data_IF_880318937936
#
_entry.id   IF_880318937936
#
_cell.length_a   1.000
_cell.length_b   1.000
_cell.length_c   1.000
_cell.angle_alpha   90.00
_cell.angle_beta   90.00
_cell.angle_gamma   90.00
#
_symmetry.space_group_name_H-M   'P 1'
#
loop_
_entity.id
_entity.type
_entity.pdbx_description
1 polymer ?
#
# COMPACT_ATOMS: atom_id res chain seq x y z
N UNK A 1 2.74 3.23 32.03
CA UNK A 1 2.00 3.48 31.06
C UNK A 1 2.42 2.78 29.44
N UNK A 2 2.13 2.45 28.75
CA UNK A 2 2.39 1.73 27.54
C UNK A 2 2.14 3.25 26.64
N UNK A 3 3.19 3.69 26.36
CA UNK A 3 3.12 4.62 25.12
C UNK A 3 2.81 4.15 23.89
N UNK A 4 1.52 4.38 23.73
CA UNK A 4 0.51 3.97 22.58
C UNK A 4 1.25 4.95 21.64
N UNK A 5 2.55 4.29 20.72
CA UNK A 5 3.55 4.82 19.67
C UNK A 5 2.68 5.25 18.62
N UNK A 6 2.01 6.70 18.52
CA UNK A 6 1.18 7.28 17.02
C UNK A 6 2.27 6.50 15.83
N UNK A 7 1.23 4.91 14.86
CA UNK A 7 1.74 4.92 14.32
C UNK A 7 1.83 6.12 13.41
N UNK A 8 3.23 6.16 12.45
CA UNK A 8 3.88 6.85 11.62
C UNK A 8 3.75 6.04 9.96
N UNK A 9 3.44 6.94 9.01
CA UNK A 9 3.90 6.13 7.27
C UNK A 9 5.70 5.86 7.51
N UNK A 10 5.29 4.82 6.91
CA UNK A 10 7.04 4.27 6.92
C UNK A 10 7.32 4.29 5.35
N UNK A 11 7.71 5.11 4.33
CA UNK A 11 8.57 5.40 3.12
C UNK A 11 9.51 4.44 3.42
N UNK A 12 10.26 4.35 4.34
CA UNK A 12 11.63 3.51 4.24
C UNK A 12 10.92 1.90 3.10
N UNK A 13 12.24 1.75 2.74
CA UNK A 13 12.37 -0.16 2.36
C UNK A 13 11.69 -0.82 3.85
N UNK A 14 10.82 -1.60 3.56
CA UNK A 14 9.91 -2.11 4.54
C UNK A 14 9.50 -3.78 4.27
N UNK A 15 9.68 -4.32 3.12
CA UNK A 15 8.85 -4.91 2.83
C UNK A 15 10.46 -6.72 2.82
N UNK A 16 10.13 -7.51 3.33
CA UNK A 16 11.27 -8.65 4.12
C UNK A 16 12.29 -9.08 2.67
N UNK A 17 11.00 -9.56 1.38
CA UNK A 17 11.36 -10.34 0.23
C UNK A 17 10.85 -9.13 -1.19
N UNK A 18 11.52 -7.76 -1.39
CA UNK A 18 11.13 -7.11 -1.89
C UNK A 18 10.87 -7.65 -3.82
N UNK A 19 11.52 -8.54 -3.80
CA UNK A 19 11.58 -9.37 -5.21
C UNK A 19 10.00 -10.34 -5.25
N UNK A 20 9.94 -11.10 -4.43
CA UNK A 20 9.23 -11.67 -4.41
C UNK A 20 7.57 -11.08 -4.33
N UNK A 21 7.69 -9.95 -3.35
CA UNK A 21 6.76 -8.95 -3.83
C UNK A 21 6.27 -8.39 -5.23
N UNK A 22 6.84 -8.27 -5.34
CA UNK A 22 6.95 -7.54 -6.76
C UNK A 22 6.83 -8.79 -7.62
N UNK A 23 7.15 -9.87 -8.14
CA UNK A 23 6.62 -10.73 -9.13
C UNK A 23 5.18 -11.28 -8.75
N UNK A 24 4.72 -11.51 -7.42
CA UNK A 24 3.59 -11.71 -6.94
C UNK A 24 2.27 -10.67 -7.64
N UNK A 25 3.23 -9.26 -7.56
CA UNK A 25 2.52 -8.23 -7.90
C UNK A 25 2.07 -8.41 -9.38
N UNK A 26 3.29 -8.71 -9.83
CA UNK A 26 2.93 -8.59 -11.38
C UNK A 26 2.19 -9.86 -12.19
N UNK A 27 2.20 -10.74 -11.70
CA UNK A 27 1.31 -12.03 -11.68
C UNK A 27 -0.08 -11.88 -11.11
N UNK A 28 -0.72 -11.21 -10.59
CA UNK A 28 -1.77 -10.88 -10.23
C UNK A 28 -2.25 -10.14 -11.26
N UNK A 29 -1.44 -9.35 -12.00
CA UNK A 29 -2.32 -8.15 -12.97
C UNK A 29 -2.11 -9.14 -14.54
N UNK A 30 -1.78 -10.41 -14.24
CA UNK A 30 -1.18 -10.94 -15.89
C UNK A 30 -2.94 -10.93 -15.97
N UNK A 31 -2.80 -11.43 -17.38
CA UNK A 31 -4.40 -11.78 -18.38
C UNK A 31 -5.68 -10.47 -18.03
N UNK A 32 -5.10 -9.51 -17.18
CA UNK A 32 -6.24 -8.21 -17.14
C UNK A 32 -5.89 -6.96 -17.97
N UNK A 33 -7.03 -6.57 -18.45
CA UNK A 33 -6.87 -5.64 -19.17
C UNK A 33 -6.56 -4.52 -18.64
N UNK A 34 -6.24 -3.03 -19.15
CA UNK A 34 -5.88 -1.54 -18.65
C UNK A 34 -6.82 -1.80 -17.03
N UNK A 35 -8.39 -1.70 -17.62
CA UNK A 35 -9.57 -1.07 -16.72
C UNK A 35 -9.24 -1.89 -15.44
N UNK A 36 -9.38 -3.54 -15.47
CA UNK A 36 -9.41 -4.26 -14.72
C UNK A 36 -7.76 -4.62 -13.83
N UNK A 37 -6.78 -3.72 -14.26
CA UNK A 37 -5.80 -3.30 -13.48
C UNK A 37 -5.99 -2.90 -12.66
N UNK A 38 -6.54 -0.81 -13.39
CA UNK A 38 -6.81 -0.29 -12.35
C UNK A 38 -7.87 -0.25 -11.21
N UNK A 39 -9.04 -1.09 -11.32
CA UNK A 39 -9.69 -1.82 -10.93
C UNK A 39 -9.22 -2.63 -9.58
N UNK A 40 -8.38 -3.74 -9.94
CA UNK A 40 -7.61 -4.31 -9.49
C UNK A 40 -6.56 -3.65 -8.01
N UNK A 41 -5.88 -2.36 -8.68
CA UNK A 41 -5.49 -1.46 -7.59
C UNK A 41 -6.12 -0.91 -6.66
N UNK A 42 -7.44 -0.08 -7.39
CA UNK A 42 -7.72 0.44 -6.22
C UNK A 42 -8.61 -0.45 -5.31
N UNK A 43 -8.80 -1.80 -5.49
CA UNK A 43 -9.23 -2.92 -4.56
C UNK A 43 -8.32 -3.05 -3.54
N UNK A 44 -7.03 -3.37 -3.71
CA UNK A 44 -5.84 -3.76 -3.23
C UNK A 44 -5.69 -2.51 -2.35
N UNK A 45 -5.74 -1.02 -2.49
CA UNK A 45 -5.34 0.24 -1.88
C UNK A 45 -6.69 -0.10 -0.62
N UNK A 46 -7.53 -0.49 -1.15
CA UNK A 46 -8.93 -0.18 0.07
C UNK A 46 -8.75 -1.43 1.17
N UNK A 47 -7.91 -2.11 0.70
CA UNK A 47 -7.53 -3.57 1.41
C UNK A 47 -6.44 -3.26 2.29
N UNK A 48 -5.37 -2.81 1.92
CA UNK A 48 -4.24 -2.43 2.81
C UNK A 48 -4.68 -1.01 3.73
N UNK A 49 -5.51 -0.32 2.88
CA UNK A 49 -5.52 0.98 3.94
C UNK A 49 -7.00 0.30 5.32
N UNK A 50 -7.58 -0.81 4.89
CA UNK A 50 -8.21 -1.16 5.99
C UNK A 50 -7.48 -2.27 6.85
N UNK A 51 -6.05 -2.52 6.53
CA UNK A 51 -5.00 -3.51 7.37
C UNK A 51 -4.19 -2.50 8.21
N UNK A 52 -4.12 -1.14 7.77
CA UNK A 52 -3.41 0.06 8.25
C UNK A 52 -4.58 0.94 9.18
N UNK A 53 -6.05 0.69 8.89
CA UNK A 53 -6.64 0.96 10.19
C UNK A 53 -6.37 2.26 10.79
N UNK A 54 -5.36 3.42 10.53
CA UNK A 54 -5.35 4.64 10.87
C UNK A 54 -5.54 5.55 10.17
N UNK A 55 -6.67 6.51 10.37
CA UNK A 55 -6.50 8.16 9.05
C UNK A 55 -5.49 8.42 8.98
N UNK A 56 -4.83 8.81 10.04
CA UNK A 56 -3.41 9.67 10.12
C UNK A 56 -2.37 9.20 9.51
N UNK A 57 -2.48 8.13 9.37
CA UNK A 57 -1.40 7.25 8.09
C UNK A 57 -1.66 7.34 7.11
N UNK A 58 -3.14 6.85 6.70
CA UNK A 58 -3.68 7.32 5.31
C UNK A 58 -3.15 8.49 4.73
N UNK A 59 -3.33 9.99 5.38
CA UNK A 59 -3.24 11.49 5.57
C UNK A 59 -2.29 11.27 4.75
N UNK A 60 -1.01 11.00 5.84
CA UNK A 60 0.60 11.26 5.43
C UNK A 60 0.78 10.09 4.26
N UNK A 61 0.18 9.25 3.65
CA UNK A 61 0.27 8.36 2.59
C UNK A 61 -0.40 9.28 1.15
N UNK A 62 -1.72 9.62 1.68
CA UNK A 62 -1.95 10.65 0.34
C UNK A 62 -0.85 11.84 -0.07
N UNK A 63 -0.12 12.65 1.12
CA UNK A 63 0.38 13.66 0.94
C UNK A 63 1.74 13.18 0.38
N UNK A 64 2.61 11.91 0.84
CA UNK A 64 3.75 11.62 0.16
C UNK A 64 3.46 11.04 -1.20
N UNK A 65 2.31 10.25 -1.77
CA UNK A 65 1.84 10.11 -3.43
C UNK A 65 1.60 11.34 -4.08
N UNK A 66 1.90 12.71 -3.36
CA UNK A 66 1.44 13.59 -4.54
C UNK A 66 2.83 14.60 -4.54
N UNK A 67 3.94 14.04 -3.96
CA UNK A 67 5.65 15.01 -4.21
C UNK A 67 6.03 13.75 -4.77
N UNK A 68 6.18 14.07 -5.85
CA UNK A 68 7.36 13.92 -7.67
C UNK A 68 8.70 14.06 -6.49
#
# INVERSE_FOLDING_TARGET
MPQTTAAHLTTAPNIDAPDDFYEALIEAHQGLSSDESHAFNARLVLVLANHIGSLAVLREAFAAATRQ
#
